data_IF_137730323011
#
_entry.id   IF_137730323011
#
_cell.length_a   1.000
_cell.length_b   1.000
_cell.length_c   1.000
_cell.angle_alpha   90.00
_cell.angle_beta   90.00
_cell.angle_gamma   90.00
#
_symmetry.space_group_name_H-M   'P 1'
#
loop_
_entity.id
_entity.type
_entity.pdbx_description
1 polymer ?
#
# COMPACT_ATOMS: atom_id res chain seq x y z
N UNK A 1 -48.04 1.36 17.08
CA UNK A 1 -46.97 0.49 16.98
C UNK A 1 -47.18 -0.64 17.69
N UNK A 2 -46.91 -1.90 17.23
CA UNK A 2 -47.67 -2.91 17.15
C UNK A 2 -46.43 -4.05 18.11
N UNK A 3 -46.39 -5.31 19.16
CA UNK A 3 -45.52 -6.03 19.72
C UNK A 3 -44.73 -6.54 18.32
N UNK A 4 -45.31 -7.33 17.74
CA UNK A 4 -44.51 -8.38 16.17
C UNK A 4 -43.72 -6.95 15.33
N UNK A 5 -43.98 -6.28 15.05
CA UNK A 5 -43.29 -4.83 14.57
C UNK A 5 -42.21 -4.41 15.64
N UNK A 6 -41.95 -4.53 16.42
CA UNK A 6 -40.66 -3.90 17.35
C UNK A 6 -40.38 -5.08 17.34
N UNK A 7 -40.59 -6.68 17.52
CA UNK A 7 -39.90 -7.68 17.65
C UNK A 7 -39.31 -7.90 16.34
N UNK A 8 -39.84 -7.49 15.29
CA UNK A 8 -39.29 -7.17 13.74
C UNK A 8 -37.96 -6.97 13.63
N UNK A 9 -38.14 -5.26 14.24
CA UNK A 9 -37.11 -4.33 14.52
C UNK A 9 -35.98 -4.98 14.88
N UNK A 10 -36.52 -5.14 15.79
CA UNK A 10 -35.17 -6.03 17.55
C UNK A 10 -34.08 -7.08 16.65
N UNK A 11 -34.95 -7.96 15.68
CA UNK A 11 -34.59 -8.78 14.83
C UNK A 11 -33.56 -8.42 13.64
N UNK A 12 -33.86 -7.51 13.13
CA UNK A 12 -33.34 -6.76 11.67
C UNK A 12 -32.02 -5.98 12.62
N UNK A 13 -32.25 -5.00 14.00
CA UNK A 13 -31.26 -4.35 14.60
C UNK A 13 -30.05 -5.71 14.80
N UNK A 14 -29.90 -6.79 15.67
CA UNK A 14 -29.37 -7.74 15.59
C UNK A 14 -28.39 -8.32 14.58
N UNK A 15 -29.33 -7.91 13.14
CA UNK A 15 -28.76 -8.94 12.12
C UNK A 15 -27.90 -8.10 11.87
N UNK A 16 -27.80 -6.12 12.00
CA UNK A 16 -27.26 -5.25 11.07
C UNK A 16 -26.15 -5.35 12.54
N UNK A 17 -26.11 -5.83 13.72
CA UNK A 17 -24.93 -5.68 14.63
C UNK A 17 -24.41 -6.97 14.46
N UNK A 18 -24.52 -8.33 14.25
CA UNK A 18 -23.79 -8.72 13.68
C UNK A 18 -23.36 -9.10 12.05
N UNK A 19 -24.03 -7.94 11.20
CA UNK A 19 -23.21 -7.89 9.59
C UNK A 19 -21.90 -7.29 10.05
N UNK A 20 -22.06 -5.87 10.67
CA UNK A 20 -20.64 -4.90 11.41
C UNK A 20 -19.56 -6.10 12.12
N UNK A 21 -20.08 -6.81 12.85
CA UNK A 21 -19.14 -7.58 13.43
C UNK A 21 -17.96 -8.63 12.71
N UNK A 22 -18.88 -8.88 11.21
CA UNK A 22 -18.44 -9.67 10.66
C UNK A 22 -17.67 -9.40 9.18
N UNK A 23 -17.86 -7.73 9.51
CA UNK A 23 -17.23 -6.90 8.81
C UNK A 23 -16.19 -6.82 8.58
N UNK A 24 -15.64 -5.77 10.11
CA UNK A 24 -14.93 -5.86 11.16
C UNK A 24 -13.85 -7.18 11.46
N UNK A 25 -14.63 -8.60 11.39
CA UNK A 25 -13.53 -9.75 11.51
C UNK A 25 -12.90 -9.68 10.08
N UNK A 26 -13.69 -9.54 9.09
CA UNK A 26 -12.79 -9.52 7.39
C UNK A 26 -12.11 -8.55 7.52
N UNK A 27 -12.00 -7.54 7.85
CA UNK A 27 -10.86 -6.62 7.66
C UNK A 27 -9.63 -7.00 8.88
N UNK A 28 -9.88 -7.33 9.97
CA UNK A 28 -8.64 -7.96 11.05
C UNK A 28 -7.80 -9.13 9.90
N UNK A 29 -8.61 -10.09 9.59
CA UNK A 29 -8.29 -11.07 8.56
C UNK A 29 -7.25 -10.87 7.40
N UNK A 30 -8.33 -9.83 6.73
CA UNK A 30 -7.45 -8.62 5.43
C UNK A 30 -5.98 -8.38 6.09
N UNK A 31 -6.10 -7.71 7.10
CA UNK A 31 -4.98 -7.22 7.37
C UNK A 31 -3.71 -7.83 8.17
N UNK A 32 -4.15 -8.94 9.09
CA UNK A 32 -3.05 -9.80 9.61
C UNK A 32 -2.47 -11.04 8.85
N UNK A 33 -3.60 -11.48 7.49
CA UNK A 33 -2.61 -11.71 6.46
C UNK A 33 -1.95 -10.94 5.55
N UNK A 34 -0.66 -11.64 5.63
CA UNK A 34 0.59 -10.01 4.75
C UNK A 34 0.24 -9.77 3.39
N UNK A 35 -1.02 -9.76 2.85
CA UNK A 35 -1.32 -8.86 1.70
C UNK A 35 -1.44 -7.23 2.01
N UNK A 36 -1.54 -7.15 3.08
CA UNK A 36 -1.83 -5.48 3.39
C UNK A 36 -0.40 -4.87 3.57
N UNK A 37 0.85 -5.36 3.78
CA UNK A 37 2.15 -4.87 3.86
C UNK A 37 2.89 -5.35 2.67
N UNK A 38 2.93 -6.14 1.89
CA UNK A 38 3.61 -6.67 1.02
C UNK A 38 4.04 -5.83 0.12
N UNK A 39 3.09 -4.75 0.07
CA UNK A 39 3.47 -3.65 -0.60
C UNK A 39 4.58 -2.38 -0.21
N UNK A 40 4.86 -2.33 0.91
CA UNK A 40 5.40 -1.55 2.01
C UNK A 40 6.82 -2.52 2.17
N UNK A 41 6.58 -4.31 2.45
CA UNK A 41 8.05 -4.36 1.94
C UNK A 41 8.65 -4.88 1.25
N UNK A 42 7.72 -4.93 -0.15
CA UNK A 42 8.76 -4.54 -1.16
C UNK A 42 9.40 -3.18 -1.48
N UNK A 43 8.73 -2.62 -1.35
CA UNK A 43 9.24 -0.75 -1.00
C UNK A 43 10.76 -1.30 -0.64
N UNK A 44 10.27 -1.49 0.95
CA UNK A 44 11.10 -1.75 2.27
C UNK A 44 12.82 -2.31 1.66
N UNK A 45 12.07 -3.77 1.07
CA UNK A 45 13.39 -4.18 0.18
C UNK A 45 14.01 -3.87 -1.06
N UNK A 46 13.14 -3.37 -1.93
CA UNK A 46 13.76 -2.37 -2.93
C UNK A 46 14.57 -1.72 -2.47
N UNK A 47 14.44 -0.87 -1.61
CA UNK A 47 15.12 0.04 -1.11
C UNK A 47 16.36 -0.55 -0.18
N UNK A 48 16.15 -1.52 0.52
CA UNK A 48 17.25 -2.52 0.85
C UNK A 48 18.61 -3.02 -0.07
N UNK A 49 17.41 -3.88 -1.14
CA UNK A 49 18.59 -4.00 -2.37
C UNK A 49 19.52 -2.52 -2.83
N UNK A 50 18.79 -1.39 -3.35
CA UNK A 50 19.53 -0.58 -3.72
C UNK A 50 20.57 -0.36 -2.73
N UNK A 51 20.51 -0.11 -1.53
CA UNK A 51 21.44 0.29 -0.52
C UNK A 51 22.09 -0.26 -0.11
N UNK A 52 22.46 -1.95 -0.35
CA UNK A 52 23.16 -2.85 0.06
C UNK A 52 24.00 -2.95 -1.44
N UNK A 53 23.58 -2.56 -2.20
CA UNK A 53 24.47 -2.36 -3.76
C UNK A 53 25.36 -1.58 -3.98
N UNK A 54 25.52 -0.04 -2.93
CA UNK A 54 26.16 0.79 -2.97
C UNK A 54 27.30 0.26 -1.87
N UNK A 55 27.30 -0.57 -0.98
CA UNK A 55 28.21 -1.39 0.03
C UNK A 55 28.90 -2.50 -0.44
N UNK A 56 28.09 -3.08 -1.27
CA UNK A 56 28.93 -4.12 -2.27
C UNK A 56 29.75 -3.97 -3.97
N UNK A 57 30.05 -2.40 -3.68
CA UNK A 57 30.56 -1.72 -5.08
C UNK A 57 29.71 -2.21 -6.40
N UNK A 58 28.60 -2.80 -6.65
CA UNK A 58 28.04 -2.94 -7.58
C UNK A 58 27.43 -2.34 -8.47
N UNK A 59 27.76 -1.80 -9.38
CA UNK A 59 27.51 -0.62 -10.84
C UNK A 59 25.98 -0.63 -10.60
N UNK A 60 25.27 0.66 -10.24
CA UNK A 60 23.49 -0.06 -9.84
C UNK A 60 23.88 1.91 -11.36
N UNK A 61 23.12 1.83 -12.40
CA UNK A 61 23.19 3.25 -12.86
C UNK A 61 22.13 4.37 -11.80
N UNK A 62 22.54 5.60 -11.93
CA UNK A 62 22.42 6.14 -11.33
C UNK A 62 21.40 7.55 -12.01
N UNK A 63 20.57 8.00 -12.29
CA UNK A 63 20.02 8.93 -13.11
C UNK A 63 18.99 9.38 -12.76
N UNK A 64 17.93 10.86 -13.65
CA UNK A 64 16.60 10.99 -13.43
C UNK A 64 15.93 10.02 -13.88
N UNK A 65 15.04 9.59 -12.56
CA UNK A 65 13.88 8.32 -12.79
C UNK A 65 12.57 8.89 -13.05
N UNK A 66 12.24 10.42 -13.09
CA UNK A 66 11.24 11.31 -13.31
C UNK A 66 11.12 10.86 -14.74
N UNK A 67 10.09 10.55 -15.53
CA UNK A 67 9.67 10.67 -16.96
C UNK A 67 8.93 12.33 -17.31
N UNK A 68 8.98 12.73 -16.33
CA UNK A 68 8.71 14.21 -16.56
C UNK A 68 9.82 15.38 -16.86
N UNK A 69 10.54 14.81 -16.41
CA UNK A 69 12.35 15.68 -16.70
C UNK A 69 12.86 15.68 -18.09
N UNK A 70 13.82 16.56 -18.05
CA UNK A 70 14.22 16.87 -19.47
C UNK A 70 15.17 15.64 -19.52
N UNK A 71 15.94 14.97 -18.70
CA UNK A 71 16.98 14.39 -19.07
C UNK A 71 16.72 13.39 -18.19
N UNK A 72 15.37 12.58 -18.14
CA UNK A 72 14.68 11.29 -18.00
C UNK A 72 15.91 9.75 -18.43
N UNK A 73 16.00 9.27 -17.30
CA UNK A 73 16.93 7.68 -17.77
C UNK A 73 16.49 6.89 -17.57
N UNK A 74 15.83 6.59 -18.45
CA UNK A 74 15.09 4.79 -18.41
C UNK A 74 15.24 3.46 -18.23
N UNK A 75 17.30 3.95 -17.81
CA UNK A 75 17.89 3.30 -17.44
C UNK A 75 17.92 3.21 -15.69
N UNK A 76 17.98 4.32 -15.48
CA UNK A 76 18.45 4.81 -13.86
C UNK A 76 17.42 3.90 -12.85
N UNK A 77 18.04 3.34 -12.00
CA UNK A 77 17.33 2.62 -10.90
C UNK A 77 16.75 3.07 -9.61
N UNK A 78 17.98 4.07 -9.60
CA UNK A 78 17.73 5.58 -8.42
C UNK A 78 17.84 6.98 -8.62
N UNK A 79 17.24 7.66 -8.14
CA UNK A 79 17.30 9.34 -8.30
C UNK A 79 18.47 9.57 -7.99
N UNK A 80 19.35 10.53 -8.44
CA UNK A 80 20.42 10.82 -8.28
C UNK A 80 20.00 12.72 -8.12
N UNK A 81 18.90 12.90 -8.21
CA UNK A 81 18.29 14.02 -7.65
C UNK A 81 18.95 15.47 -8.94
N UNK A 82 19.57 14.68 -9.72
CA UNK A 82 19.84 15.79 -11.28
C UNK A 82 18.70 16.09 -12.27
N UNK A 83 17.56 15.82 -11.88
CA UNK A 83 16.22 15.88 -12.38
C UNK A 83 16.47 17.58 -13.06
N UNK A 84 15.74 18.01 -14.37
CA UNK A 84 15.98 19.04 -15.04
C UNK A 84 14.28 19.43 -15.65
N UNK A 85 14.05 20.06 -14.53
CA UNK A 85 12.74 20.25 -15.05
C UNK A 85 12.53 21.83 -15.97
N UNK A 86 12.02 21.69 -17.21
CA UNK A 86 11.31 22.89 -18.06
C UNK A 86 10.25 24.27 -17.19
N UNK A 87 10.78 25.56 -16.37
CA UNK A 87 9.79 26.18 -16.35
C UNK A 87 9.23 26.92 -17.21
#
# INVERSE_FOLDING_TARGET
>A
MTVEKLLEYGNMLDQEQENVKRVQLADEYLSDTALGEANEDAIKSGTVYCKAVQQVNVPVPEGCTDPSASNFDPTARIDNGSCQYQV
#
